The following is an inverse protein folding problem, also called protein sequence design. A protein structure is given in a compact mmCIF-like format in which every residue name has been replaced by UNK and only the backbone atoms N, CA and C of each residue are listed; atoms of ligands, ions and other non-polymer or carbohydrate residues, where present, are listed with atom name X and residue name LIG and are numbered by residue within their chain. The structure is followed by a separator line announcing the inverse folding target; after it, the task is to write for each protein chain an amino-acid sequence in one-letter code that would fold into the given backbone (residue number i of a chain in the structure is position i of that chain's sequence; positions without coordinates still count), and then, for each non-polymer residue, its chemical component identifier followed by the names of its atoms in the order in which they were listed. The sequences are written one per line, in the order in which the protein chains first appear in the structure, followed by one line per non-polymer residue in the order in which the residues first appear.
data_IF_990165299059
#
_entry.id   IF_990165299059
#
_cell.length_a   1.000
_cell.length_b   1.000
_cell.length_c   1.000
_cell.angle_alpha   90.00
_cell.angle_beta   90.00
_cell.angle_gamma   90.00
#
_symmetry.space_group_name_H-M   'P 1'
#
loop_
_entity.id
_entity.type
_entity.pdbx_description
1 polymer ?
#
# COMPACT_ATOMS: atom_id res chain seq x y z
N UNK A 1 29.17 -5.08 3.49
CA UNK A 1 27.91 -4.71 2.97
C UNK A 1 26.90 -3.58 2.55
N UNK A 2 27.04 -3.48 1.05
CA UNK A 2 26.70 -1.77 0.85
C UNK A 2 24.64 -1.99 0.97
N UNK A 3 24.35 -1.03 2.66
CA UNK A 3 22.77 -0.96 2.29
C UNK A 3 23.04 0.02 1.09
N UNK A 4 22.32 -0.08 -0.22
CA UNK A 4 22.14 1.17 -0.78
C UNK A 4 20.97 2.04 -0.20
N UNK A 5 21.44 3.13 0.21
CA UNK A 5 20.71 4.14 0.40
C UNK A 5 20.13 4.17 -0.78
N UNK A 6 18.71 3.45 -1.38
CA UNK A 6 17.98 3.75 -2.31
C UNK A 6 17.37 5.00 -1.86
N UNK A 7 17.19 6.01 -1.94
CA UNK A 7 16.04 7.01 -2.13
C UNK A 7 15.20 6.07 -2.60
N UNK A 8 14.16 6.21 -1.11
CA UNK A 8 13.16 5.89 -1.07
C UNK A 8 12.02 6.43 -1.87
N UNK A 9 12.29 6.72 -3.39
CA UNK A 9 10.55 7.30 -3.88
C UNK A 9 9.91 6.53 -3.06
N UNK A 10 9.49 6.92 -2.76
CA UNK A 10 7.62 6.68 -2.38
C UNK A 10 7.31 6.52 -3.74
N UNK A 11 6.82 4.68 -4.00
CA UNK A 11 5.84 4.71 -5.00
C UNK A 11 4.68 5.29 -4.73
N UNK A 12 4.29 6.25 -6.08
CA UNK A 12 2.47 6.24 -6.52
C UNK A 12 1.60 5.31 -6.01
N UNK A 13 1.44 5.40 -4.85
CA UNK A 13 0.32 3.59 -4.82
C UNK A 13 -0.91 4.11 -5.41
N UNK A 14 -1.00 5.56 -5.53
CA UNK A 14 -2.61 5.83 -6.54
C UNK A 14 -2.66 5.41 -7.62
N UNK A 15 -1.60 4.58 -8.56
CA UNK A 15 -1.43 4.18 -9.89
C UNK A 15 -2.14 2.50 -9.42
N UNK A 16 -2.28 2.53 -8.59
CA UNK A 16 -3.36 1.40 -8.16
C UNK A 16 -4.99 1.72 -7.81
N UNK A 17 -5.31 0.95 -9.10
CA UNK A 17 -6.76 1.30 -9.50
C UNK A 17 -7.38 1.23 -8.00
N UNK A 18 -8.71 2.18 -7.85
CA UNK A 18 -8.88 2.07 -6.16
C UNK A 18 -7.77 2.53 -5.61
N UNK A 19 -6.73 2.75 -5.15
CA UNK A 19 -6.36 3.50 -4.26
C UNK A 19 -6.15 4.72 -4.20
N UNK A 20 -7.44 5.64 -3.80
CA UNK A 20 -7.30 7.22 -3.59
C UNK A 20 -6.21 8.09 -2.71
N UNK A 21 -5.73 8.96 -2.86
CA UNK A 21 -5.01 10.35 -2.34
C UNK A 21 -5.20 9.40 -0.45
N UNK A 22 -6.75 9.66 -0.08
CA UNK A 22 -6.87 8.89 1.26
C UNK A 22 -6.12 7.98 2.12
N UNK A 23 -6.14 6.73 0.96
CA UNK A 23 -5.97 5.44 1.03
C UNK A 23 -4.50 5.16 0.72
N UNK A 24 -3.86 6.19 0.19
CA UNK A 24 -2.20 6.41 -0.23
C UNK A 24 -1.79 7.07 0.82
N UNK A 25 -2.61 8.01 1.73
CA UNK A 25 -1.95 8.74 2.52
C UNK A 25 -2.01 7.94 4.16
N UNK A 26 -2.98 7.12 4.19
CA UNK A 26 -3.59 6.00 5.35
C UNK A 26 -2.05 5.08 5.15
N UNK A 27 -1.70 4.34 4.34
CA UNK A 27 -0.66 2.85 4.07
C UNK A 27 0.58 3.70 3.92
N UNK A 28 1.25 4.97 3.34
CA UNK A 28 1.95 5.63 3.69
C UNK A 28 2.62 6.18 5.83
N UNK A 29 1.36 6.64 6.26
CA UNK A 29 1.06 6.49 7.12
C UNK A 29 1.28 5.31 8.64
N UNK A 30 1.07 3.97 7.86
CA UNK A 30 1.28 2.87 8.46
C UNK A 30 2.84 2.45 8.03
N UNK A 31 3.59 2.87 7.01
CA UNK A 31 5.00 3.23 6.84
C UNK A 31 5.32 1.79 5.29
N UNK A 32 3.86 1.69 4.35
CA UNK A 32 3.90 1.38 2.91
C UNK A 32 4.47 2.52 2.35
N UNK A 33 4.83 2.55 1.57
CA UNK A 33 5.32 3.50 1.36
C UNK A 33 6.30 3.16 -0.66
N UNK A 34 6.07 1.99 -0.91
CA UNK A 34 6.15 1.03 -2.72
C UNK A 34 5.14 0.14 -2.46
N UNK A 35 5.30 -0.18 -3.91
CA UNK A 35 4.57 -1.48 -4.17
C UNK A 35 4.57 -2.79 -3.73
N UNK A 36 5.58 -2.96 -3.67
CA UNK A 36 6.64 -4.00 -2.80
C UNK A 36 6.02 -4.38 -1.67
N UNK A 37 6.31 -3.61 -1.11
CA UNK A 37 5.51 -3.27 0.79
C UNK A 37 4.34 -3.44 0.72
N UNK A 38 3.08 -3.21 -0.29
CA UNK A 38 2.27 -2.95 -0.25
C UNK A 38 2.05 -4.39 -0.58
N UNK A 39 2.07 -5.40 -1.41
CA UNK A 39 2.29 -6.50 -1.93
C UNK A 39 2.67 -7.76 -0.65
N UNK A 40 3.85 -7.10 0.07
CA UNK A 40 4.07 -8.31 1.13
C UNK A 40 3.04 -7.82 2.21
N UNK A 41 2.87 -6.56 2.37
CA UNK A 41 2.00 -6.59 3.78
C UNK A 41 0.43 -7.31 3.46
N UNK A 42 0.43 -8.03 4.41
CA UNK A 42 -0.52 -8.96 4.66
C UNK A 42 -2.04 -8.34 4.86
N UNK A 43 -3.44 -9.27 3.95
CA UNK A 43 -4.52 -8.42 3.85
C UNK A 43 -4.76 -7.91 5.53
N UNK A 44 -4.83 -8.70 6.56
CA UNK A 44 -5.34 -8.35 7.61
C UNK A 44 -4.91 -7.27 8.22
N UNK A 45 -3.34 -6.07 7.96
CA UNK A 45 -2.82 -5.46 8.21
C UNK A 45 -3.72 -4.31 7.56
N UNK A 46 -3.36 -4.35 6.39
CA UNK A 46 -4.37 -4.05 5.24
C UNK A 46 -5.68 -3.68 6.11
N UNK A 47 -6.21 -4.27 6.02
CA UNK A 47 -7.69 -4.35 6.80
C UNK A 47 -7.66 -3.10 7.75
N UNK A 48 -7.03 -3.62 8.58
CA UNK A 48 -6.44 -2.72 10.19
C UNK A 48 -6.40 -1.41 9.61
N UNK A 49 -5.75 -1.22 8.94
CA UNK A 49 -5.07 -0.06 8.45
C UNK A 49 -6.01 0.84 7.57
N UNK A 50 -7.00 0.57 6.98
CA UNK A 50 -8.18 1.44 6.39
C UNK A 50 -9.36 0.98 6.98
N UNK A 51 -9.77 -0.04 8.26
CA UNK A 51 -10.78 0.57 9.67
C UNK A 51 -10.22 1.09 10.61
N UNK A 52 -9.30 1.79 10.54
CA UNK A 52 -8.58 2.66 11.33
C UNK A 52 -8.50 4.26 10.76
N UNK A 53 -8.16 4.00 9.61
CA UNK A 53 -8.37 5.49 8.37
C UNK A 53 -9.68 5.61 8.04
N UNK A 54 -11.12 4.75 8.53
CA UNK A 54 -12.39 4.62 8.70
C UNK A 54 -12.38 4.74 6.76
N UNK A 55 -11.78 3.94 6.28
CA UNK A 55 -11.98 3.32 4.41
C UNK A 55 -12.08 1.96 4.40
N UNK A 56 -13.15 1.42 5.95
CA UNK A 56 -13.80 -0.26 5.56
C UNK A 56 -14.35 -0.63 3.92
N UNK A 57 -15.03 0.36 3.29
CA UNK A 57 -15.45 -0.11 1.91
C UNK A 57 -14.02 -0.28 1.30
N UNK A 58 -13.06 -0.39 1.30
CA UNK A 58 -11.89 -0.42 0.49
C UNK A 58 -11.41 -1.73 0.75
N UNK A 59 -11.74 -2.19 1.98
CA UNK A 59 -11.18 -3.92 2.89
C UNK A 59 -11.06 -4.98 1.45
N UNK A 60 -12.33 -4.66 0.78
CA UNK A 60 -12.59 -5.83 -0.06
C UNK A 60 -11.54 -6.04 -1.73
N UNK A 61 -11.11 -4.47 -1.50
CA UNK A 61 -10.36 -4.11 -2.70
C UNK A 61 -8.52 -4.17 -2.09
N UNK A 62 -8.51 -4.92 -1.00
CA UNK A 62 -6.75 -5.03 -0.51
C UNK A 62 -6.62 -5.94 -1.55
N UNK A 63 -7.26 -7.03 -1.37
CA UNK A 63 -6.66 -8.36 -2.36
C UNK A 63 -6.11 -7.57 -4.25
N UNK A 64 -6.97 -6.96 -4.39
CA UNK A 64 -6.81 -6.60 -6.16
C UNK A 64 -5.57 -5.27 -6.13
N UNK A 65 -5.43 -4.58 -5.07
CA UNK A 65 -4.34 -4.01 -4.98
C UNK A 65 -3.18 -4.91 -4.88
N UNK A 66 -3.15 -5.78 -3.86
CA UNK A 66 -1.47 -6.42 -3.45
C UNK A 66 -1.39 -7.14 -4.66
N UNK A 67 -2.45 -7.69 -6.13
CA UNK A 67 -2.32 -8.58 -7.05
C UNK A 67 -1.64 -7.41 -8.23
N UNK A 68 -2.10 -5.90 -7.99
CA UNK A 68 -1.90 -5.21 -9.20
C UNK A 68 -0.72 -4.58 -8.61
N UNK A 69 0.05 -4.25 -7.15
CA UNK A 69 0.76 -4.19 -6.72
C UNK A 69 2.42 -5.35 -7.37
N UNK A 70 1.93 -6.41 -7.31
CA UNK A 70 2.87 -7.52 -7.97
C UNK A 70 3.55 -7.48 -9.63
N UNK A 71 2.27 -6.52 -10.16
CA UNK A 71 2.39 -6.32 -11.37
C UNK A 71 3.56 -5.06 -11.67
N UNK A 72 3.33 -4.01 -10.41
CA UNK A 72 3.62 -2.67 -10.92
C UNK A 72 5.02 -2.72 -10.06
N UNK A 73 5.80 -3.88 -9.37
CA UNK A 73 6.95 -3.83 -8.92
C UNK A 73 8.40 -4.15 -9.88
#
# INVERSE_FOLDING_TARGET
PSFAAATVRADDLKKISGIGPKTALALNAAGILSFAQLAETPLEDLRRILTDAGLDILVPNCGDWSDQARDRM
#
